data_IF_532112688887
#
_entry.id   IF_532112688887
#
_cell.length_a   1.000
_cell.length_b   1.000
_cell.length_c   1.000
_cell.angle_alpha   90.00
_cell.angle_beta   90.00
_cell.angle_gamma   90.00
#
_symmetry.space_group_name_H-M   'P 1'
#
loop_
_entity.id
_entity.type
_entity.pdbx_description
1 polymer ?
#
# COMPACT_ATOMS: atom_id res chain seq x y z
N UNK A 1 6.73 28.30 2.79
CA UNK A 1 6.46 27.08 2.91
C UNK A 1 5.80 26.36 1.40
N UNK A 2 6.43 26.17 0.71
CA UNK A 2 5.85 25.56 -1.01
C UNK A 2 4.77 23.86 -0.33
N UNK A 3 3.82 24.33 -0.42
CA UNK A 3 3.33 23.15 -0.02
C UNK A 3 3.48 22.06 -1.14
N UNK A 4 4.62 21.15 -1.05
CA UNK A 4 5.02 20.00 -1.88
C UNK A 4 3.72 19.20 -2.38
N UNK A 5 3.23 19.67 -3.98
CA UNK A 5 2.35 19.37 -4.47
C UNK A 5 2.57 17.56 -4.66
N UNK A 6 1.60 17.10 -3.48
CA UNK A 6 1.47 15.74 -3.34
C UNK A 6 1.37 15.09 -5.05
N UNK A 7 2.39 14.56 -5.38
CA UNK A 7 2.90 13.62 -6.52
C UNK A 7 1.73 12.82 -7.05
N UNK A 8 0.90 12.37 -8.14
CA UNK A 8 0.09 11.16 -7.51
C UNK A 8 1.21 9.85 -8.40
N UNK A 9 0.69 8.89 -7.62
CA UNK A 9 1.20 7.25 -7.13
C UNK A 9 2.00 7.58 -6.34
N UNK A 10 3.06 8.36 -5.59
CA UNK A 10 3.76 8.46 -4.63
C UNK A 10 3.28 7.73 -3.67
N UNK A 11 2.47 7.66 -2.95
CA UNK A 11 1.63 6.94 -1.79
C UNK A 11 1.59 5.15 -2.42
N UNK A 12 1.31 5.03 -3.70
CA UNK A 12 1.33 3.40 -4.22
C UNK A 12 2.67 2.94 -4.73
N UNK A 13 3.76 4.00 -4.71
CA UNK A 13 4.95 3.66 -5.32
C UNK A 13 5.47 3.10 -4.18
N UNK A 14 5.47 3.73 -2.84
CA UNK A 14 6.26 3.77 -1.80
C UNK A 14 5.51 2.02 -1.06
N UNK A 15 4.26 2.13 -1.33
CA UNK A 15 3.93 0.46 -0.76
C UNK A 15 4.72 -0.29 -1.52
N UNK A 16 4.67 -0.30 -2.97
CA UNK A 16 5.36 -1.37 -3.66
C UNK A 16 6.76 -1.40 -3.44
N UNK A 17 7.64 -0.75 -3.16
CA UNK A 17 8.65 -0.41 -2.53
C UNK A 17 8.72 -0.82 -0.93
N UNK A 18 7.96 -1.18 -0.23
CA UNK A 18 8.08 -1.57 0.77
C UNK A 18 7.58 -3.27 0.68
N UNK A 19 6.82 -3.22 -0.04
CA UNK A 19 6.05 -5.04 -0.18
C UNK A 19 6.31 -5.37 -1.77
N UNK A 20 7.63 -5.27 -2.35
CA UNK A 20 8.08 -5.12 -3.24
C UNK A 20 8.54 -7.01 -3.05
N UNK A 21 9.01 -7.91 -2.49
CA UNK A 21 9.20 -9.08 -2.84
C UNK A 21 7.85 -10.02 -2.44
N UNK A 22 6.63 -9.03 -2.22
CA UNK A 22 5.61 -9.92 -2.48
C UNK A 22 5.14 -9.92 -4.11
N UNK A 23 5.53 -9.00 -5.00
CA UNK A 23 5.23 -9.18 -6.12
C UNK A 23 6.40 -9.85 -6.82
N UNK A 24 7.49 -9.87 -6.44
CA UNK A 24 8.14 -10.62 -6.84
C UNK A 24 7.67 -12.36 -6.63
N UNK A 25 7.46 -12.52 -5.44
CA UNK A 25 6.74 -13.68 -5.50
C UNK A 25 5.53 -14.12 -6.18
N UNK A 26 4.53 -13.08 -6.61
CA UNK A 26 3.60 -13.40 -7.08
C UNK A 26 3.80 -13.59 -8.75
N UNK A 27 5.11 -12.90 -9.23
CA UNK A 27 5.64 -13.19 -10.67
C UNK A 27 6.46 -14.61 -10.83
N UNK A 28 6.82 -14.68 -9.66
CA UNK A 28 8.01 -15.92 -9.74
C UNK A 28 6.49 -17.53 -10.11
N UNK A 29 5.60 -16.92 -9.02
CA UNK A 29 4.42 -18.12 -8.83
C UNK A 29 3.69 -18.35 -9.98
N UNK A 30 3.49 -17.22 -11.06
CA UNK A 30 2.91 -17.18 -12.22
C UNK A 30 3.69 -17.74 -13.23
N UNK A 31 5.09 -17.20 -13.43
CA UNK A 31 5.98 -17.91 -14.06
C UNK A 31 5.72 -19.84 -14.18
N UNK A 32 6.32 -19.84 -12.85
CA UNK A 32 5.91 -21.38 -12.41
C UNK A 32 4.83 -21.96 -12.80
N UNK A 33 3.43 -21.87 -12.58
CA UNK A 33 2.23 -22.03 -12.65
C UNK A 33 2.41 -22.56 -14.35
N UNK A 34 2.62 -21.11 -15.26
CA UNK A 34 2.55 -21.30 -16.46
C UNK A 34 3.84 -22.33 -17.25
N UNK A 35 4.86 -22.60 -16.59
CA UNK A 35 5.70 -23.42 -16.94
C UNK A 35 5.27 -25.00 -17.34
N UNK A 36 4.72 -25.25 -16.00
CA UNK A 36 3.77 -26.31 -15.73
C UNK A 36 2.79 -26.77 -16.69
N UNK A 37 2.31 -25.61 -16.58
CA UNK A 37 0.82 -25.61 -17.26
C UNK A 37 1.13 -25.95 -18.83
N UNK A 38 2.88 -25.60 -19.29
CA UNK A 38 2.76 -25.41 -20.77
C UNK A 38 3.30 -27.09 -21.27
N UNK A 39 4.60 -27.41 -20.21
CA UNK A 39 5.37 -28.65 -20.35
C UNK A 39 4.57 -29.67 -19.65
N UNK A 40 3.55 -29.91 -18.77
CA UNK A 40 2.92 -31.24 -18.41
C UNK A 40 1.36 -31.00 -18.45
N UNK A 41 0.88 -30.49 -19.99
CA UNK A 41 -0.24 -30.19 -20.47
C UNK A 41 -1.43 -31.42 -20.22
N UNK A 42 -2.39 -31.12 -19.34
CA UNK A 42 -3.74 -31.81 -18.75
C UNK A 42 -4.93 -31.39 -18.84
N UNK A 43 -6.44 -32.31 -18.27
CA UNK A 43 -7.48 -32.01 -18.32
C UNK A 43 -7.73 -31.19 -16.94
N UNK A 44 -6.59 -30.38 -16.12
CA UNK A 44 -6.38 -29.90 -15.07
C UNK A 44 -6.18 -28.51 -15.13
N UNK A 45 -5.56 -28.46 -16.55
CA UNK A 45 -4.74 -26.93 -17.09
C UNK A 45 -5.31 -25.54 -16.07
N UNK A 46 -6.96 -25.99 -16.79
CA UNK A 46 -7.94 -24.82 -16.04
C UNK A 46 -7.37 -24.16 -14.25
N UNK A 47 -7.35 -25.53 -13.76
CA UNK A 47 -6.93 -24.84 -12.00
C UNK A 47 -5.73 -24.05 -12.15
N UNK A 48 -4.56 -24.37 -13.25
CA UNK A 48 -3.84 -23.57 -12.72
C UNK A 48 -4.19 -21.68 -13.61
N UNK A 49 -5.16 -21.77 -14.79
CA UNK A 49 -5.35 -20.57 -15.11
C UNK A 49 -6.40 -19.82 -13.85
N UNK A 50 -7.16 -20.89 -13.34
CA UNK A 50 -7.67 -19.85 -12.02
C UNK A 50 -6.81 -19.46 -11.06
N UNK A 51 -6.19 -20.05 -10.26
CA UNK A 51 -4.67 -19.35 -9.85
C UNK A 51 -3.65 -17.89 -10.17
N UNK A 52 -3.45 -18.33 -11.55
CA UNK A 52 -3.08 -16.79 -12.29
C UNK A 52 -4.10 -15.94 -12.03
N UNK A 53 -5.18 -16.37 -12.59
CA UNK A 53 -5.90 -15.33 -12.42
C UNK A 53 -6.41 -15.08 -11.31
N UNK A 54 -6.18 -15.51 -9.96
CA UNK A 54 -6.11 -15.15 -8.38
C UNK A 54 -5.24 -14.55 -7.99
N UNK A 55 -3.90 -14.46 -8.27
CA UNK A 55 -2.97 -14.17 -8.24
C UNK A 55 -3.02 -12.53 -8.69
N UNK A 56 -3.14 -12.33 -9.79
CA UNK A 56 -3.20 -11.30 -10.82
C UNK A 56 -4.30 -10.59 -9.58
N UNK A 57 -5.77 -10.70 -10.07
CA UNK A 57 -6.66 -10.24 -9.07
C UNK A 57 -6.50 -9.76 -7.66
N UNK A 58 -5.89 -10.70 -6.96
CA UNK A 58 -5.82 -10.14 -5.76
C UNK A 58 -4.43 -8.89 -5.34
N UNK A 59 -3.48 -9.22 -6.24
CA UNK A 59 -2.20 -8.14 -6.09
C UNK A 59 -2.95 -6.50 -6.86
N UNK A 60 -3.94 -7.10 -8.09
CA UNK A 60 -4.44 -5.71 -8.43
C UNK A 60 -5.22 -4.81 -7.41
N UNK A 61 -5.78 -5.68 -6.83
CA UNK A 61 -6.94 -5.72 -6.10
C UNK A 61 -6.37 -4.93 -4.75
N UNK A 62 -5.25 -5.34 -4.37
CA UNK A 62 -4.44 -4.36 -3.33
C UNK A 62 -4.19 -2.93 -3.40
N UNK A 63 -3.16 -2.81 -5.06
CA UNK A 63 -2.86 -1.60 -5.66
C UNK A 63 -3.97 -1.06 -5.70
N UNK A 64 -4.96 -1.45 -6.28
CA UNK A 64 -5.86 -0.24 -6.67
C UNK A 64 -6.61 0.39 -5.23
N UNK A 65 -6.36 -0.53 -4.35
CA UNK A 65 -7.02 -0.30 -2.84
C UNK A 65 -6.03 0.79 -2.29
N UNK A 66 -4.79 0.47 -2.45
CA UNK A 66 -3.62 1.18 -1.83
C UNK A 66 -4.19 2.22 -2.89
N UNK A 67 -3.96 2.47 -4.36
CA UNK A 67 -4.16 4.01 -4.63
C UNK A 67 -5.29 5.01 -4.16
N UNK A 68 -6.41 4.03 -4.16
CA UNK A 68 -7.69 5.09 -3.37
C UNK A 68 -7.43 5.59 -2.06
N UNK A 69 -6.43 4.96 -1.18
CA UNK A 69 -6.05 5.05 0.38
C UNK A 69 -4.97 6.54 0.24
N UNK A 70 -3.86 5.70 -0.34
CA UNK A 70 -2.95 7.00 -0.63
C UNK A 70 -2.78 7.87 -1.26
N UNK A 71 -2.93 7.69 -2.53
CA UNK A 71 -3.34 8.78 -3.96
C UNK A 71 -4.21 9.67 -3.75
N UNK A 72 -5.40 8.97 -3.78
CA UNK A 72 -6.87 9.67 -3.79
C UNK A 72 -7.28 10.60 -2.52
N UNK A 73 -7.15 9.31 -1.60
CA UNK A 73 -7.99 9.94 -0.33
C UNK A 73 -7.48 11.30 0.49
N UNK A 74 -8.41 11.86 0.93
CA UNK A 74 -7.74 12.88 2.07
C UNK A 74 -7.83 12.74 3.33
N UNK A 75 -7.58 11.04 4.12
CA UNK A 75 -7.95 10.73 4.84
C UNK A 75 -6.79 11.25 5.88
N UNK A 76 -5.61 11.30 5.23
CA UNK A 76 -4.32 12.05 5.35
C UNK A 76 -4.36 13.16 6.08
N UNK A 77 -5.57 14.13 5.22
CA UNK A 77 -5.72 15.62 5.43
C UNK A 77 -5.87 16.21 7.01
N UNK A 78 -6.39 14.90 7.69
CA UNK A 78 -6.71 14.81 9.06
C UNK A 78 -7.38 16.53 9.58
N UNK A 79 -8.16 16.27 8.34
CA UNK A 79 -9.14 18.29 9.04
C UNK A 79 -9.88 17.41 9.76
N UNK A 80 -9.99 16.51 10.28
CA UNK A 80 -11.11 16.12 11.44
C UNK A 80 -10.77 16.32 12.40
N UNK A 81 -9.01 16.34 12.77
CA UNK A 81 -8.44 17.04 13.38
C UNK A 81 -8.58 18.73 14.29
N UNK A 82 -8.70 19.30 13.19
CA UNK A 82 -9.40 20.88 12.95
C UNK A 82 -10.43 20.88 13.55
N UNK A 83 -10.96 19.88 14.25
CA UNK A 83 -12.34 20.44 14.60
C UNK A 83 -12.57 19.96 15.95
N UNK A 84 -11.61 19.31 16.78
CA UNK A 84 -11.00 19.24 17.90
C UNK A 84 -11.17 20.39 18.75
N UNK A 85 -11.86 20.35 19.86
CA UNK A 85 -11.64 21.55 20.74
C UNK A 85 -10.47 21.41 21.63
N UNK A 86 -9.62 21.63 21.23
CA UNK A 86 -7.81 21.42 21.57
C UNK A 86 -8.01 22.59 22.62
N UNK A 87 -7.72 22.16 23.82
CA UNK A 87 -7.37 23.66 25.04
C UNK A 87 -5.94 23.86 24.71
N UNK A 88 -5.41 24.96 24.76
CA UNK A 88 -4.23 25.62 24.25
C UNK A 88 -3.28 24.62 25.15
N UNK A 89 -3.05 25.03 26.61
CA UNK A 89 -2.36 23.77 27.16
C UNK A 89 -2.52 22.52 27.06
N UNK A 90 -2.79 21.62 26.53
CA UNK A 90 -3.06 20.20 26.04
C UNK A 90 -2.25 20.40 24.69
N UNK A 91 -2.32 21.33 24.26
CA UNK A 91 -1.81 21.76 23.02
C UNK A 91 -0.50 21.59 22.72
N UNK A 92 -0.01 22.82 23.66
CA UNK A 92 1.66 22.54 23.75
C UNK A 92 2.15 21.71 24.98
N UNK A 93 1.28 20.80 25.57
CA UNK A 93 1.82 19.60 26.65
C UNK A 93 2.16 18.04 25.71
N UNK A 94 1.06 18.24 24.52
CA UNK A 94 1.68 17.20 23.63
C UNK A 94 2.85 17.57 22.28
N UNK A 95 2.65 18.68 22.21
CA UNK A 95 3.44 19.60 21.48
C UNK A 95 5.32 18.68 21.61
N UNK A 96 4.83 19.21 23.23
CA UNK A 96 6.31 19.19 23.92
C UNK A 96 6.99 17.28 24.12
N UNK A 97 5.53 16.50 24.31
CA UNK A 97 6.01 14.97 24.68
C UNK A 97 6.88 14.47 23.48
N UNK A 98 5.81 14.84 22.01
CA UNK A 98 6.37 14.49 21.41
C UNK A 98 7.42 14.98 20.44
N UNK A 99 8.20 16.35 20.73
CA UNK A 99 9.08 16.76 20.41
C UNK A 99 10.32 15.97 21.48
N UNK A 100 10.03 16.09 22.70
CA UNK A 100 11.11 15.27 23.34
C UNK A 100 11.29 13.63 23.36
N UNK A 101 10.37 13.16 22.51
CA UNK A 101 10.27 11.36 22.31
C UNK A 101 11.06 11.31 20.85
N UNK A 102 11.20 12.63 19.87
CA UNK A 102 12.07 12.49 18.92
C UNK A 102 13.45 12.75 19.43
N UNK A 103 13.82 13.27 20.22
CA UNK A 103 15.23 13.48 20.13
C UNK A 103 16.13 12.48 21.32
N UNK A 104 15.21 11.13 21.78
CA UNK A 104 15.44 10.16 22.22
C UNK A 104 16.22 8.84 21.86
N UNK A 105 16.12 9.00 20.42
CA UNK A 105 16.78 8.12 19.46
C UNK A 105 17.75 8.68 18.41
#
# INVERSE_FOLDING_TARGET
MERALRKPFHGVLNIIRFNWHFYVLAFGLIAFLITITVLFPNQFNWISYLLILGIILGTTLSLVASYYIYDLSNLYSLNWLDDLPLNKEVSYLILTLVLTRQVIY
#
